data_IF_862349186298
#
_entry.id   IF_862349186298
#
_cell.length_a   1.000
_cell.length_b   1.000
_cell.length_c   1.000
_cell.angle_alpha   90.00
_cell.angle_beta   90.00
_cell.angle_gamma   90.00
#
_symmetry.space_group_name_H-M   'P 1'
#
loop_
_entity.id
_entity.type
_entity.pdbx_description
1 polymer ?
#
# COMPACT_ATOMS: atom_id res chain seq x y z
N UNK A 1 -21.22 5.52 -21.77
CA UNK A 1 -19.81 5.56 -22.79
C UNK A 1 -19.76 6.68 -22.41
N UNK A 2 -18.08 6.94 -22.58
CA UNK A 2 -17.31 8.26 -22.29
C UNK A 2 -16.91 9.24 -23.40
N UNK A 3 -17.17 10.40 -23.61
CA UNK A 3 -16.91 10.93 -24.64
C UNK A 3 -15.14 11.21 -25.29
N UNK A 4 -14.77 10.65 -24.40
CA UNK A 4 -13.53 10.57 -24.27
C UNK A 4 -13.26 9.33 -25.01
N UNK A 5 -13.43 7.76 -24.59
CA UNK A 5 -13.49 6.94 -24.99
C UNK A 5 -14.02 6.70 -26.50
N UNK A 6 -15.08 7.27 -27.11
CA UNK A 6 -15.12 7.31 -28.33
C UNK A 6 -14.49 8.31 -29.49
N UNK A 7 -13.94 9.29 -28.92
CA UNK A 7 -12.61 10.02 -29.61
C UNK A 7 -11.34 9.67 -30.17
N UNK A 8 -11.02 9.04 -28.69
CA UNK A 8 -9.88 7.73 -28.36
C UNK A 8 -9.75 6.79 -29.22
N UNK A 9 -10.89 5.97 -29.50
CA UNK A 9 -11.01 4.94 -30.52
C UNK A 9 -11.05 5.55 -31.81
N UNK A 10 -11.84 6.37 -32.28
CA UNK A 10 -12.00 6.86 -33.44
C UNK A 10 -10.69 7.76 -34.18
N UNK A 11 -9.69 8.34 -33.23
CA UNK A 11 -8.60 8.66 -33.65
C UNK A 11 -7.50 7.05 -33.94
N UNK A 12 -7.33 6.14 -32.72
CA UNK A 12 -7.04 5.15 -33.37
C UNK A 12 -7.22 4.45 -34.57
N UNK A 13 -8.35 4.08 -34.84
CA UNK A 13 -8.99 3.75 -35.82
C UNK A 13 -8.28 4.67 -37.23
N UNK A 14 -8.34 5.65 -37.20
CA UNK A 14 -7.62 6.86 -38.33
C UNK A 14 -6.18 7.04 -38.39
N UNK A 15 -4.92 6.31 -37.32
CA UNK A 15 -3.60 6.10 -37.20
C UNK A 15 -3.08 5.08 -38.45
N UNK A 16 -2.01 5.78 -39.43
CA UNK A 16 -1.29 4.42 -39.89
C UNK A 16 -0.38 3.46 -38.84
N UNK A 17 -0.46 1.90 -39.40
CA UNK A 17 -0.24 0.70 -38.71
C UNK A 17 1.54 1.08 -38.00
N UNK A 18 2.13 2.22 -38.38
CA UNK A 18 3.63 2.36 -37.86
C UNK A 18 3.10 3.30 -36.73
N UNK A 19 2.20 4.23 -36.92
CA UNK A 19 1.82 5.33 -36.18
C UNK A 19 1.37 4.38 -34.68
N UNK A 20 0.39 3.71 -34.96
CA UNK A 20 -0.40 2.94 -33.58
C UNK A 20 1.02 1.92 -32.66
N UNK A 21 1.92 1.35 -33.81
CA UNK A 21 3.19 0.71 -33.15
C UNK A 21 3.74 1.98 -32.23
N UNK A 22 3.80 2.88 -32.63
CA UNK A 22 4.85 3.88 -32.12
C UNK A 22 4.38 4.69 -31.02
N UNK A 23 2.78 4.31 -30.91
CA UNK A 23 2.09 4.94 -29.65
C UNK A 23 1.92 4.23 -28.93
N UNK A 24 2.15 2.68 -29.29
CA UNK A 24 1.73 1.59 -27.92
C UNK A 24 3.35 1.44 -27.37
N UNK A 25 4.20 1.63 -28.02
CA UNK A 25 5.75 1.52 -27.79
C UNK A 25 6.06 2.85 -26.34
N UNK A 26 5.06 3.98 -27.19
CA UNK A 26 5.33 5.45 -25.34
C UNK A 26 4.47 5.14 -25.11
N UNK A 27 3.32 4.38 -24.62
CA UNK A 27 2.63 3.96 -23.95
C UNK A 27 3.31 3.42 -23.00
N UNK A 28 3.92 2.22 -23.61
CA UNK A 28 4.59 1.15 -22.66
C UNK A 28 5.57 1.40 -21.97
N UNK A 29 6.63 2.85 -22.47
CA UNK A 29 7.09 3.20 -21.64
C UNK A 29 6.90 4.12 -20.60
N UNK A 30 5.69 4.88 -20.83
CA UNK A 30 4.85 5.64 -19.48
C UNK A 30 4.83 4.42 -18.77
N UNK A 31 3.75 3.59 -19.18
CA UNK A 31 3.57 2.37 -18.19
C UNK A 31 4.06 2.01 -17.25
N UNK A 32 5.72 1.53 -17.38
CA UNK A 32 7.01 1.20 -16.86
C UNK A 32 7.48 2.14 -16.17
N UNK A 33 7.54 3.46 -16.56
CA UNK A 33 7.72 4.85 -15.93
C UNK A 33 6.92 4.30 -14.52
N UNK A 34 5.50 4.99 -14.60
CA UNK A 34 4.67 5.22 -14.14
C UNK A 34 4.64 3.67 -12.47
N UNK A 35 5.10 2.59 -12.90
CA UNK A 35 5.34 1.41 -12.60
C UNK A 35 6.42 1.40 -11.57
N UNK A 36 8.18 1.95 -11.97
CA UNK A 36 8.92 2.45 -11.26
C UNK A 36 8.25 3.50 -10.24
N UNK A 37 7.65 4.59 -10.69
CA UNK A 37 6.71 5.37 -9.48
C UNK A 37 6.35 4.97 -8.62
N UNK A 38 5.42 3.71 -8.79
CA UNK A 38 4.75 3.23 -7.86
C UNK A 38 5.25 2.38 -6.99
N UNK A 39 6.41 1.72 -7.22
CA UNK A 39 7.13 0.76 -7.09
C UNK A 39 8.20 1.49 -5.74
N UNK A 40 8.65 2.83 -6.49
CA UNK A 40 9.71 3.76 -4.83
C UNK A 40 8.46 4.32 -4.17
N UNK A 41 7.39 4.34 -4.70
CA UNK A 41 6.41 4.79 -3.38
C UNK A 41 5.94 3.85 -2.32
N UNK A 42 5.78 2.69 -3.17
CA UNK A 42 5.78 1.80 -1.70
C UNK A 42 6.84 1.34 -1.09
N UNK A 43 8.23 1.37 -1.20
CA UNK A 43 9.47 1.28 -1.04
C UNK A 43 9.54 2.21 -0.18
N UNK A 44 9.12 3.32 -0.04
CA UNK A 44 9.37 4.79 0.94
C UNK A 44 7.85 4.46 2.25
N UNK A 45 6.72 4.18 1.67
CA UNK A 45 6.02 4.13 2.58
C UNK A 45 6.78 2.59 3.60
N UNK A 46 7.09 1.81 3.04
CA UNK A 46 7.09 0.37 4.15
C UNK A 46 8.26 1.25 4.76
N UNK A 47 9.52 1.86 4.25
CA UNK A 47 10.37 2.23 5.55
C UNK A 47 10.18 3.28 6.15
N UNK A 48 8.67 4.22 5.80
CA UNK A 48 8.26 4.69 7.03
C UNK A 48 7.60 4.27 8.10
N UNK A 49 6.76 3.37 7.50
CA UNK A 49 5.70 2.37 8.37
C UNK A 49 6.58 1.50 9.54
N UNK A 50 7.93 0.94 8.63
CA UNK A 50 8.69 0.66 10.08
C UNK A 50 9.49 1.11 10.70
N UNK A 51 10.18 2.71 10.72
CA UNK A 51 9.99 3.60 10.85
C UNK A 51 9.03 3.83 12.32
N UNK A 52 8.10 4.38 12.16
CA UNK A 52 7.05 4.81 13.06
C UNK A 52 6.95 3.55 13.93
N UNK A 53 6.85 2.44 13.47
CA UNK A 53 6.45 0.87 14.49
C UNK A 53 7.87 0.73 14.96
N UNK A 54 9.00 0.75 14.52
CA UNK A 54 9.78 0.91 15.49
C UNK A 54 9.98 1.93 16.58
N UNK A 55 9.73 3.13 16.85
CA UNK A 55 9.26 4.50 17.59
C UNK A 55 8.22 3.90 18.62
N UNK A 56 7.15 3.36 17.94
CA UNK A 56 5.83 3.10 18.40
C UNK A 56 6.49 2.02 19.73
N UNK A 57 6.81 1.09 18.54
CA UNK A 57 7.35 0.12 20.16
C UNK A 57 8.29 0.06 21.07
N UNK A 58 9.71 0.76 20.83
CA UNK A 58 10.58 1.50 21.94
C UNK A 58 9.55 2.27 22.65
N UNK A 59 8.67 3.42 22.79
CA UNK A 59 7.96 3.71 23.66
C UNK A 59 7.00 2.93 24.36
N UNK A 60 6.16 2.14 23.35
CA UNK A 60 5.45 1.16 24.60
C UNK A 60 6.07 0.38 25.43
N UNK A 61 7.35 -0.08 25.21
CA UNK A 61 8.43 -0.73 26.19
C UNK A 61 8.31 0.20 27.24
N UNK A 62 8.72 1.44 26.86
CA UNK A 62 9.12 2.50 28.00
C UNK A 62 8.18 2.65 28.75
N UNK A 63 6.72 3.22 28.18
CA UNK A 63 5.43 3.35 29.08
C UNK A 63 4.95 1.93 29.79
N UNK A 64 4.88 0.99 29.13
CA UNK A 64 5.01 -0.53 29.84
C UNK A 64 5.89 -0.58 30.93
N UNK A 65 7.15 -0.43 30.90
CA UNK A 65 8.38 -0.69 32.23
C UNK A 65 8.13 0.61 33.21
N UNK A 66 7.15 1.83 32.63
CA UNK A 66 6.84 2.59 34.02
C UNK A 66 5.62 2.40 34.37
N UNK A 67 4.85 1.85 34.24
CA UNK A 67 3.82 1.17 34.65
C UNK A 67 3.73 0.42 35.41
N UNK A 68 4.78 -0.77 35.36
CA UNK A 68 5.30 -1.76 36.35
C UNK A 68 6.00 -1.15 37.25
N UNK A 69 6.78 -0.08 36.88
CA UNK A 69 7.59 0.46 37.83
C UNK A 69 7.10 1.28 39.57
N UNK A 70 5.80 1.94 38.68
CA UNK A 70 4.81 2.71 39.35
C UNK A 70 3.70 1.31 39.74
N UNK A 71 3.35 0.41 39.74
CA UNK A 71 2.77 -0.59 40.84
C UNK A 71 4.15 -1.02 41.71
N UNK A 72 5.35 -1.62 41.14
CA UNK A 72 6.12 -1.69 42.36
C UNK A 72 6.41 -0.58 43.64
N UNK A 73 6.38 0.80 43.07
CA UNK A 73 6.59 1.59 44.01
C UNK A 73 5.12 1.88 45.12
N UNK A 74 4.53 1.60 44.40
CA UNK A 74 2.98 1.88 45.06
C UNK A 74 2.65 0.20 45.53
N UNK A 75 3.25 -1.12 46.04
CA UNK A 75 3.37 -2.04 46.43
C UNK A 75 4.71 -1.49 47.68
N UNK A 76 5.81 -1.51 47.50
CA UNK A 76 6.65 -1.02 48.37
C UNK A 76 6.00 0.17 49.23
N UNK A 77 5.29 1.46 48.79
CA UNK A 77 4.48 1.70 49.91
C UNK A 77 4.03 1.64 50.89
N UNK A 78 2.96 0.48 49.94
CA UNK A 78 1.78 0.09 51.12
C UNK A 78 2.36 -1.12 52.06
N UNK A 79 3.31 -1.60 51.68
CA UNK A 79 4.64 -2.62 52.45
C UNK A 79 5.19 -1.59 53.83
N UNK A 80 5.75 -0.36 53.78
CA UNK A 80 6.17 0.52 54.32
C UNK A 80 5.58 0.90 55.70
N UNK A 81 4.00 1.47 55.01
CA UNK A 81 3.09 2.17 55.91
C UNK A 81 2.27 0.80 56.62
N UNK A 82 2.27 -0.29 55.94
CA UNK A 82 1.58 -1.95 56.81
C UNK A 82 2.89 -1.82 57.96
N UNK A 83 4.11 -1.55 57.82
CA UNK A 83 5.11 -1.76 59.23
C UNK A 83 5.32 -0.44 60.27
N UNK A 84 4.87 0.75 59.53
CA UNK A 84 4.34 1.94 60.77
C UNK A 84 3.33 1.84 61.34
N UNK A 85 2.15 0.90 60.79
CA UNK A 85 1.05 0.90 61.33
C UNK A 85 1.21 0.33 63.27
N UNK A 86 2.10 -0.92 62.39
CA UNK A 86 2.28 -1.66 63.16
C UNK A 86 3.11 -0.78 64.93
N UNK A 87 4.17 0.11 64.58
CA UNK A 87 5.03 0.98 65.61
C UNK A 87 3.84 2.00 65.98
N UNK A 88 2.84 2.76 65.68
CA UNK A 88 2.23 4.12 65.92
C UNK A 88 0.55 3.92 66.37
N UNK A 89 0.47 2.50 66.57
CA UNK A 89 -0.59 2.34 67.68
C UNK A 89 -2.04 2.91 66.79
N UNK A 90 -1.62 3.60 65.63
CA UNK A 90 -2.84 4.32 64.76
C UNK A 90 -4.03 3.27 64.61
N UNK A 91 -5.25 3.16 64.49
CA UNK A 91 -6.90 2.57 64.11
C UNK A 91 -5.90 1.89 62.77
N UNK A 92 -5.71 0.67 63.01
CA UNK A 92 -5.27 -0.12 61.03
C UNK A 92 -6.56 0.23 59.85
N UNK A 93 -7.40 0.21 60.30
CA UNK A 93 -8.67 -0.13 59.43
C UNK A 93 -8.68 1.37 58.64
N UNK A 94 -8.56 2.76 59.06
CA UNK A 94 -8.82 3.62 58.77
C UNK A 94 -7.35 4.08 57.39
N UNK A 95 -5.85 3.25 58.34
CA UNK A 95 -4.66 3.26 56.96
C UNK A 95 -5.27 2.53 55.96
N UNK A 96 -6.03 1.07 56.03
CA UNK A 96 -5.62 0.39 55.35
C UNK A 96 -6.53 0.93 53.96
N UNK A 97 -7.77 1.21 54.68
CA UNK A 97 -8.75 2.18 53.50
C UNK A 97 -8.20 3.52 52.89
N UNK A 98 -7.28 3.87 53.68
CA UNK A 98 -6.61 5.12 52.93
C UNK A 98 -5.41 4.73 51.79
N UNK A 99 -4.70 3.89 52.22
CA UNK A 99 -3.54 3.05 51.22
C UNK A 99 -4.19 2.14 50.03
N UNK A 100 -5.51 1.77 50.26
CA UNK A 100 -6.59 1.00 49.28
C UNK A 100 -6.85 2.22 48.03
N UNK A 101 -7.15 2.95 48.74
CA UNK A 101 -7.93 4.62 47.85
C UNK A 101 -6.61 4.78 47.20
N UNK A 102 -5.15 4.87 47.99
CA UNK A 102 -3.96 5.90 47.18
C UNK A 102 -3.67 4.89 46.17
N UNK A 103 -3.18 3.58 46.37
CA UNK A 103 -3.48 2.44 45.53
C UNK A 103 -3.85 2.49 44.03
N UNK A 104 -5.06 2.26 44.17
CA UNK A 104 -6.15 2.27 42.62
C UNK A 104 -6.33 3.77 42.63
N UNK A 105 -5.92 4.87 42.76
CA UNK A 105 -6.45 6.24 42.21
C UNK A 105 -4.77 5.87 41.63
N UNK A 106 -3.68 5.29 42.08
CA UNK A 106 -2.23 6.07 41.48
C UNK A 106 -2.24 4.70 40.24
N UNK A 107 -2.81 3.60 40.20
CA UNK A 107 -2.89 2.80 39.06
C UNK A 107 -3.77 3.35 38.24
N UNK A 108 -4.96 3.70 38.44
CA UNK A 108 -5.99 4.63 37.43
C UNK A 108 -5.49 5.43 36.97
N UNK A 109 -4.66 6.65 37.36
CA UNK A 109 -4.05 7.34 36.60
C UNK A 109 -2.91 7.07 35.51
N UNK A 110 -2.00 6.10 35.89
CA UNK A 110 -1.24 5.43 35.30
C UNK A 110 -1.27 4.65 34.31
N UNK A 111 -2.56 3.86 34.42
CA UNK A 111 -2.79 2.80 33.57
C UNK A 111 -4.03 3.95 32.16
N UNK A 112 -4.64 4.87 32.71
CA UNK A 112 -5.23 5.79 32.07
C UNK A 112 -4.08 6.55 30.86
N UNK A 113 -3.05 7.30 31.88
CA UNK A 113 -1.62 8.05 31.32
C UNK A 113 -1.53 6.71 29.73
N UNK A 114 -1.10 5.32 30.20
CA UNK A 114 -0.76 4.61 29.14
C UNK A 114 -1.52 4.58 28.33
N UNK A 115 -3.10 4.19 28.13
CA UNK A 115 -4.48 4.28 27.04
C UNK A 115 -4.34 5.32 26.46
N UNK A 116 -3.91 6.44 27.07
CA UNK A 116 -3.93 7.77 26.02
C UNK A 116 -2.48 7.72 24.97
N UNK A 117 -1.76 6.96 25.50
CA UNK A 117 -0.35 7.13 24.54
C UNK A 117 -0.30 6.09 23.84
N UNK A 118 -0.87 5.18 23.75
CA UNK A 118 -1.13 3.93 23.00
C UNK A 118 -2.43 4.46 21.77
N UNK A 119 -3.24 5.02 22.05
CA UNK A 119 -4.38 5.40 21.08
C UNK A 119 -3.86 6.61 20.16
N UNK A 120 -2.63 7.41 20.68
CA UNK A 120 -1.91 8.38 19.62
C UNK A 120 -1.16 7.74 18.85
N UNK A 121 -0.26 6.57 18.89
CA UNK A 121 0.28 5.59 18.51
C UNK A 121 -0.42 4.69 17.13
N UNK A 122 -1.70 4.39 17.81
CA UNK A 122 -2.51 3.48 16.81
C UNK A 122 -3.05 4.80 15.71
N UNK A 123 -3.69 5.76 16.24
CA UNK A 123 -3.78 6.78 15.09
C UNK A 123 -2.83 7.14 14.43
N UNK A 124 -1.70 7.40 14.36
CA UNK A 124 -0.60 8.01 13.97
C UNK A 124 -0.22 6.44 12.64
N UNK A 125 -0.41 5.07 13.06
CA UNK A 125 -0.23 4.05 11.88
C UNK A 125 -1.51 4.23 11.19
N UNK A 126 -2.62 4.20 11.81
CA UNK A 126 -3.78 4.40 10.82
C UNK A 126 -3.73 5.60 9.87
N UNK A 127 -3.59 6.91 10.32
CA UNK A 127 -3.19 7.98 9.24
C UNK A 127 -2.27 7.59 7.96
N UNK A 128 -0.74 7.52 8.55
CA UNK A 128 0.14 6.77 7.58
C UNK A 128 -0.51 5.22 6.50
N UNK A 129 -1.39 4.49 7.20
CA UNK A 129 -1.92 3.69 6.45
C UNK A 129 -3.20 4.52 5.17
N UNK A 130 -3.80 5.06 5.98
CA UNK A 130 -4.75 5.75 4.75
C UNK A 130 -4.37 6.62 3.86
N UNK A 131 -3.56 7.54 3.90
CA UNK A 131 -2.17 8.59 3.31
C UNK A 131 -1.64 7.60 2.25
N UNK A 132 -1.34 6.15 2.64
CA UNK A 132 -1.01 5.13 1.59
C UNK A 132 -1.68 4.97 0.35
N UNK A 133 -2.76 4.47 1.02
CA UNK A 133 -3.96 4.19 0.26
C UNK A 133 -4.32 4.66 -0.63
N UNK A 134 -4.91 5.82 -0.13
CA UNK A 134 -5.44 6.90 -1.07
C UNK A 134 -4.62 7.47 -2.04
N UNK A 135 -3.38 7.39 -2.04
CA UNK A 135 -2.30 7.61 -2.83
C UNK A 135 -2.08 6.65 -3.69
N UNK A 136 -2.10 5.17 -3.62
CA UNK A 136 -1.42 4.05 -4.05
C UNK A 136 -2.71 3.82 -5.14
N UNK A 137 -4.02 3.80 -4.63
CA UNK A 137 -4.62 4.00 -5.48
C UNK A 137 -4.92 5.10 -6.42
N UNK A 138 -5.06 5.79 -6.43
CA UNK A 138 -4.80 6.65 -7.30
C UNK A 138 -3.33 6.47 -9.04
N UNK A 139 -2.59 6.13 -8.17
CA UNK A 139 -1.57 5.59 -9.32
C UNK A 139 -1.87 4.43 -9.64
N UNK A 140 -2.49 3.31 -8.80
CA UNK A 140 -2.84 2.31 -9.93
C UNK A 140 -3.90 1.88 -10.49
N UNK A 141 -5.20 3.20 -9.98
CA UNK A 141 -6.24 3.62 -11.76
C UNK A 141 -5.50 4.14 -12.56
N UNK A 142 -4.02 5.08 -12.53
CA UNK A 142 -3.20 5.61 -14.24
C UNK A 142 -2.91 4.22 -14.87
N UNK A 143 -2.36 3.68 -13.66
CA UNK A 143 -1.65 2.00 -14.12
C UNK A 143 -2.73 1.10 -15.14
N UNK A 144 -3.98 1.35 -14.32
CA UNK A 144 -5.07 -0.08 -14.75
C UNK A 144 -5.51 0.98 -16.35
N UNK A 145 -5.50 2.45 -16.06
CA UNK A 145 -6.26 2.98 -17.63
C UNK A 145 -5.08 2.79 -18.81
N UNK A 146 -3.88 3.16 -18.56
CA UNK A 146 -2.56 2.81 -19.38
C UNK A 146 -2.56 1.57 -20.34
N UNK A 147 -2.80 0.72 -19.08
CA UNK A 147 -2.68 -0.71 -19.29
C UNK A 147 -4.04 -1.26 -20.18
N UNK A 148 -5.11 -0.39 -20.16
CA UNK A 148 -6.15 -0.98 -20.96
C UNK A 148 -6.22 -0.23 -22.44
N UNK A 149 -5.38 0.92 -22.34
CA UNK A 149 -5.17 1.55 -23.74
C UNK A 149 -4.14 0.79 -24.50
N UNK A 150 -2.90 0.06 -24.04
CA UNK A 150 -1.95 -0.74 -24.69
C UNK A 150 -2.87 -1.72 -25.32
N UNK A 151 -3.84 -2.57 -24.65
CA UNK A 151 -4.29 -3.73 -25.11
C UNK A 151 -5.14 -3.53 -26.28
N UNK A 152 -5.92 -2.14 -26.20
CA UNK A 152 -6.91 -1.78 -26.86
C UNK A 152 -6.06 -1.03 -28.28
N UNK A 153 -4.65 -0.63 -28.35
CA UNK A 153 -3.70 -0.68 -29.30
C UNK A 153 -3.59 -1.98 -30.05
N UNK A 154 -2.75 -2.90 -28.62
CA UNK A 154 -2.79 -4.19 -29.28
C UNK A 154 -3.92 -5.07 -30.32
N UNK A 155 -5.08 -5.12 -30.03
CA UNK A 155 -5.64 -5.82 -30.76
C UNK A 155 -5.91 -4.68 -32.16
N UNK A 156 -6.27 -3.37 -32.18
CA UNK A 156 -6.02 -2.81 -32.92
C UNK A 156 -4.79 -2.68 -34.47
N UNK A 157 -3.63 -2.79 -33.58
CA UNK A 157 -2.81 -3.51 -34.70
C UNK A 157 -2.57 -4.67 -35.02
N UNK A 158 -3.46 -5.77 -34.34
CA UNK A 158 -3.39 -6.77 -34.78
C UNK A 158 -4.37 -7.19 -35.65
N UNK A 159 -5.57 -6.60 -35.93
CA UNK A 159 -6.73 -6.61 -37.09
C UNK A 159 -5.92 -6.10 -37.83
N UNK A 160 -5.54 -4.81 -37.87
CA UNK A 160 -5.01 -3.56 -39.48
C UNK A 160 -3.86 -5.03 -40.33
N UNK A 161 -2.57 -5.41 -39.18
CA UNK A 161 -2.08 -6.63 -39.93
C UNK A 161 -2.83 -7.77 -40.38
N UNK A 162 -3.93 -8.12 -40.17
CA UNK A 162 -4.97 -9.15 -40.63
C UNK A 162 -4.98 -8.81 -41.52
N UNK A 163 -6.08 -7.78 -42.01
CA UNK A 163 -6.40 -6.51 -43.37
C UNK A 163 -5.73 -6.88 -44.09
N UNK A 164 -4.20 -6.24 -43.86
CA UNK A 164 -3.49 -6.04 -44.72
C UNK A 164 -3.10 -7.46 -45.03
N UNK A 165 -2.34 -8.59 -44.34
CA UNK A 165 -2.54 -9.66 -45.09
C UNK A 165 -3.46 -10.65 -45.70
N UNK A 166 -5.01 -10.07 -46.33
CA UNK A 166 -5.82 -10.36 -46.75
C UNK A 166 -5.75 -9.43 -48.22
N UNK A 167 -5.98 -8.04 -47.76
CA UNK A 167 -5.56 -7.64 -49.02
C UNK A 167 -4.35 -8.00 -50.15
N UNK A 168 -3.11 -8.34 -48.87
CA UNK A 168 -2.16 -8.91 -50.31
C UNK A 168 -2.35 -10.15 -50.71
N UNK A 169 -3.28 -11.31 -50.15
CA UNK A 169 -3.60 -12.63 -50.99
C UNK A 169 -4.87 -11.73 -51.78
N UNK A 170 -5.73 -11.01 -51.88
CA UNK A 170 -7.09 -11.30 -52.44
C UNK A 170 -6.40 -10.45 -54.18
N UNK A 171 -5.01 -9.85 -53.59
CA UNK A 171 -5.07 -9.12 -55.50
C UNK A 171 -3.96 -9.84 -56.10
N UNK A 172 -3.01 -11.16 -55.35
CA UNK A 172 -2.30 -12.03 -55.82
C UNK A 172 -1.09 -11.24 -57.11
N UNK A 173 -0.85 -9.93 -56.59
CA UNK A 173 0.32 -9.03 -57.50
C UNK A 173 1.73 -9.09 -56.61
N UNK A 174 1.81 -9.06 -55.19
CA UNK A 174 2.80 -9.04 -54.54
C UNK A 174 3.74 -10.31 -54.47
N UNK A 175 4.17 -11.29 -55.25
CA UNK A 175 5.15 -11.99 -55.43
C UNK A 175 6.21 -11.58 -54.16
N UNK A 176 5.19 -11.44 -52.95
CA UNK A 176 6.42 -11.67 -51.75
C UNK A 176 6.37 -13.28 -51.07
N UNK A 177 7.00 -13.94 -51.49
CA UNK A 177 7.11 -15.06 -50.97
C UNK A 177 7.08 -15.42 -49.33
N UNK A 178 5.77 -15.27 -49.51
CA UNK A 178 5.40 -15.58 -47.88
C UNK A 178 5.43 -16.78 -47.29
N UNK A 179 5.72 -17.62 -47.70
CA UNK A 179 5.93 -19.13 -47.81
C UNK A 179 7.11 -19.87 -46.70
N UNK A 180 8.04 -18.95 -46.45
CA UNK A 180 9.38 -19.16 -45.32
C UNK A 180 9.33 -18.73 -43.98
N UNK A 181 8.78 -17.19 -44.13
CA UNK A 181 8.72 -16.68 -43.26
C UNK A 181 7.10 -16.98 -42.30
N UNK A 182 6.63 -17.89 -41.96
CA UNK A 182 5.56 -17.90 -40.81
C UNK A 182 6.40 -17.06 -39.71
N UNK A 183 6.51 -15.87 -39.52
CA UNK A 183 6.50 -15.54 -38.62
C UNK A 183 5.05 -15.80 -37.19
N UNK A 184 5.85 -17.29 -36.79
CA UNK A 184 4.90 -17.58 -35.25
C UNK A 184 5.07 -15.96 -34.66
N UNK A 185 3.93 -15.33 -34.84
CA UNK A 185 3.99 -14.60 -33.55
C UNK A 185 3.09 -15.41 -32.43
N UNK A 186 4.31 -16.04 -31.54
CA UNK A 186 4.62 -16.82 -30.82
C UNK A 186 3.47 -15.70 -30.22
N UNK A 187 2.10 -15.53 -29.43
CA UNK A 187 1.59 -15.21 -28.67
C UNK A 187 2.56 -14.54 -27.48
N UNK A 188 3.29 -15.22 -27.05
CA UNK A 188 4.57 -15.02 -25.85
C UNK A 188 5.08 -13.89 -26.36
N UNK A 189 4.93 -12.94 -27.00
CA UNK A 189 5.38 -11.86 -27.18
C UNK A 189 4.55 -10.37 -26.27
N UNK A 190 3.03 -10.96 -26.81
CA UNK A 190 1.90 -10.19 -26.03
C UNK A 190 2.09 -10.41 -25.08
N UNK A 191 1.89 -11.94 -23.88
CA UNK A 191 1.84 -12.17 -23.12
C UNK A 191 2.90 -11.65 -22.10
N UNK A 192 3.95 -11.27 -22.13
CA UNK A 192 5.89 -11.17 -21.45
C UNK A 192 5.25 -9.21 -21.88
N UNK A 193 4.93 -8.78 -22.53
CA UNK A 193 4.46 -7.36 -22.91
C UNK A 193 3.33 -6.84 -21.61
N UNK A 194 2.55 -7.58 -21.55
CA UNK A 194 0.73 -7.13 -20.58
C UNK A 194 1.08 -7.07 -19.02
N UNK A 195 1.48 -5.49 -19.32
CA UNK A 195 1.57 -4.84 -17.93
C UNK A 195 0.48 -5.30 -16.78
N UNK A 196 1.34 -6.59 -16.27
CA UNK A 196 0.76 -7.11 -14.82
C UNK A 196 0.16 -6.12 -13.73
N UNK A 197 -1.08 -5.56 -13.61
CA UNK A 197 -0.89 -4.49 -12.84
C UNK A 197 -1.23 -5.24 -11.28
N UNK A 198 -0.57 -5.92 -10.79
CA UNK A 198 -1.01 -6.64 -9.36
C UNK A 198 -1.02 -5.33 -7.66
N UNK A 199 -2.16 -4.94 -7.77
CA UNK A 199 -2.04 -4.26 -6.40
C UNK A 199 -1.18 -5.01 -5.39
N UNK A 200 -0.44 -4.16 -4.38
CA UNK A 200 0.41 -4.38 -3.13
C UNK A 200 -0.38 -4.71 -2.23
N UNK A 201 -0.37 -6.09 -1.70
CA UNK A 201 -1.27 -5.70 -0.47
C UNK A 201 -0.47 -5.34 0.32
N UNK A 202 -0.97 -4.56 1.59
CA UNK A 202 -0.40 -4.05 2.85
C UNK A 202 0.12 -5.38 3.95
N UNK A 203 1.51 -6.02 4.03
CA UNK A 203 2.00 -6.72 4.77
C UNK A 203 0.90 -6.17 6.18
N UNK A 204 0.45 -6.68 6.88
CA UNK A 204 -0.41 -6.36 8.04
C UNK A 204 0.31 -7.54 9.50
N UNK A 205 1.35 -7.78 9.54
CA UNK A 205 2.20 -8.54 9.93
C UNK A 205 3.35 -7.59 11.01
#
# INVERSE_FOLDING_TARGET
MNYYEETYNKFVKELALDELETLKETMIYEYNDLDSEYDAFFNEYNRKMKSVKNKNDRQRQKETNRLFKSIYMSLFFCFIFSVFTIFLDVNPLAILITMEVGFVSSLFLSYKRYCKVMDVFEKKEKILKKEYEDNSDKLYSKLNLISKYIDKLSMEISSKKQDLALSVNEYGKLYMDLSEDKVEYKDDTIEKNKPYVKKRKLNDK
#
